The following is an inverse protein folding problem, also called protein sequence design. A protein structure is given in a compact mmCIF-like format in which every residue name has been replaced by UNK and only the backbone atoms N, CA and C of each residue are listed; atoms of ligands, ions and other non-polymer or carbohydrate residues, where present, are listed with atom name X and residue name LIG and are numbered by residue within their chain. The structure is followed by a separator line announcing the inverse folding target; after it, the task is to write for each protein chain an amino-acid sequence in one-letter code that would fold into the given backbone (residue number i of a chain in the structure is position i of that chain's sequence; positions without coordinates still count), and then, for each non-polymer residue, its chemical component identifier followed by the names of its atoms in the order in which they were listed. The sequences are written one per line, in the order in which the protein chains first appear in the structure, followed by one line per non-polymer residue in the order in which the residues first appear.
data_IF_432438424325
#
_entry.id   IF_432438424325
#
_cell.length_a   1.000
_cell.length_b   1.000
_cell.length_c   1.000
_cell.angle_alpha   90.00
_cell.angle_beta   90.00
_cell.angle_gamma   90.00
#
_symmetry.space_group_name_H-M   'P 1'
#
loop_
_entity.id
_entity.type
_entity.pdbx_description
1 polymer ?
#
# COMPACT_ATOMS: atom_id res chain seq x y z
N UNK A 1 25.47 3.59 9.67
CA UNK A 1 24.93 3.43 7.36
C UNK A 1 25.37 2.42 6.99
N UNK A 2 26.60 1.49 6.97
CA UNK A 2 26.31 0.16 5.94
C UNK A 2 25.18 -0.95 6.28
N UNK A 3 24.89 -1.22 7.70
CA UNK A 3 23.90 -1.95 7.80
C UNK A 3 22.58 -1.88 7.47
N UNK A 4 21.84 -0.25 6.93
CA UNK A 4 21.07 0.18 6.55
C UNK A 4 20.60 -0.46 4.73
N UNK A 5 22.16 -0.14 3.95
CA UNK A 5 22.94 -0.51 2.68
C UNK A 5 22.26 -1.93 2.42
N UNK A 6 23.12 -2.55 3.73
CA UNK A 6 22.61 -4.53 3.51
C UNK A 6 21.36 -4.24 3.17
N UNK A 7 20.62 -3.89 3.90
CA UNK A 7 19.35 -4.69 4.23
C UNK A 7 18.28 -4.16 3.11
N UNK A 8 18.24 -3.04 2.47
CA UNK A 8 18.32 -2.61 1.39
C UNK A 8 18.24 -2.83 -0.09
N UNK A 9 19.42 -3.90 -0.32
CA UNK A 9 20.29 -4.42 -0.93
C UNK A 9 19.98 -5.94 -0.69
N UNK A 10 19.94 -6.75 0.09
CA UNK A 10 19.26 -7.74 0.50
C UNK A 10 18.06 -7.79 -0.01
N UNK A 11 17.05 -7.11 0.31
CA UNK A 11 15.74 -6.69 -0.21
C UNK A 11 15.51 -7.04 -1.65
N UNK A 12 16.68 -6.02 -2.22
CA UNK A 12 16.44 -5.69 -4.07
C UNK A 12 17.21 -7.10 -4.45
N UNK A 13 17.89 -7.94 -4.23
CA UNK A 13 18.48 -9.12 -4.55
C UNK A 13 18.08 -10.21 -3.98
N UNK A 14 16.95 -10.21 -2.79
CA UNK A 14 15.67 -10.81 -2.75
C UNK A 14 14.90 -11.22 -3.69
N UNK A 15 14.40 -9.67 -4.04
CA UNK A 15 13.39 -9.67 -5.48
C UNK A 15 14.22 -10.30 -6.65
N UNK A 16 15.10 -10.02 -7.01
CA UNK A 16 15.53 -10.34 -7.98
C UNK A 16 15.55 -12.11 -8.41
N UNK A 17 15.95 -11.98 -7.00
CA UNK A 17 15.86 -13.92 -6.93
C UNK A 17 14.53 -14.18 -6.98
N UNK A 18 13.53 -13.99 -6.36
CA UNK A 18 12.34 -14.35 -6.47
C UNK A 18 11.24 -14.16 -8.09
N UNK A 19 11.63 -13.56 -8.72
CA UNK A 19 11.65 -12.86 -9.86
C UNK A 19 12.71 -13.84 -10.91
N UNK A 20 13.66 -14.27 -10.28
CA UNK A 20 14.36 -15.24 -11.52
C UNK A 20 13.80 -16.77 -11.15
N UNK A 21 13.15 -16.58 -9.80
CA UNK A 21 12.69 -18.08 -9.62
C UNK A 21 11.54 -17.94 -10.17
N UNK A 22 10.48 -16.67 -10.38
CA UNK A 22 9.20 -17.04 -11.27
C UNK A 22 9.42 -16.41 -12.22
N UNK A 23 10.05 -16.37 -13.06
CA UNK A 23 10.74 -17.51 -14.45
C UNK A 23 11.04 -18.52 -14.64
N UNK A 24 11.21 -19.11 -13.58
CA UNK A 24 11.71 -20.75 -14.08
C UNK A 24 10.46 -21.70 -14.43
N UNK A 25 8.96 -21.01 -13.60
CA UNK A 25 7.87 -22.13 -13.32
C UNK A 25 6.81 -21.57 -14.43
N UNK A 26 7.57 -21.86 -15.52
CA UNK A 26 6.24 -22.13 -16.79
C UNK A 26 5.76 -23.38 -16.46
N UNK A 27 4.50 -23.53 -15.59
CA UNK A 27 3.61 -24.82 -15.80
C UNK A 27 3.65 -25.79 -14.36
N UNK A 28 3.76 -24.86 -13.09
CA UNK A 28 3.37 -25.57 -12.12
C UNK A 28 2.80 -24.43 -10.51
N UNK A 29 1.30 -24.56 -10.63
CA UNK A 29 0.66 -23.95 -9.39
C UNK A 29 1.55 -24.10 -8.23
N UNK A 30 2.21 -23.21 -8.06
CA UNK A 30 2.87 -23.14 -6.57
C UNK A 30 1.83 -22.93 -5.00
N UNK A 31 2.22 -23.92 -4.74
CA UNK A 31 0.93 -25.05 -3.37
C UNK A 31 1.93 -24.27 -2.08
N UNK A 32 2.16 -22.98 -1.99
CA UNK A 32 2.48 -22.52 -0.65
C UNK A 32 1.27 -21.92 -0.23
N UNK A 33 0.94 -22.11 1.01
CA UNK A 33 -0.46 -21.23 1.35
C UNK A 33 0.08 -19.76 1.59
N UNK A 34 -1.39 -18.95 1.23
CA UNK A 34 -1.46 -17.85 1.23
C UNK A 34 -1.07 -17.13 2.46
N UNK A 35 -0.31 -16.36 2.45
CA UNK A 35 -0.52 -15.09 3.94
C UNK A 35 -1.14 -14.23 3.59
N UNK A 36 -2.42 -13.80 4.54
CA UNK A 36 -3.42 -12.28 4.45
C UNK A 36 -2.64 -11.92 5.75
N UNK A 37 -2.86 -10.26 5.62
CA UNK A 37 -2.61 -9.35 6.74
C UNK A 37 -3.78 -8.54 6.80
N UNK A 38 -4.69 -9.00 8.01
CA UNK A 38 -5.91 -7.89 8.13
C UNK A 38 -5.62 -7.31 8.58
N UNK A 39 -5.90 -5.75 8.55
CA UNK A 39 -5.66 -4.37 9.55
C UNK A 39 -6.77 -4.17 9.92
N UNK A 40 -7.16 -3.66 11.37
CA UNK A 40 -8.39 -3.07 11.81
C UNK A 40 -7.77 -1.82 12.05
N UNK A 41 -7.92 -0.80 11.18
CA UNK A 41 -8.13 0.71 11.44
C UNK A 41 -9.12 1.17 12.05
N UNK A 42 -10.23 0.71 12.11
CA UNK A 42 -11.26 1.16 13.61
C UNK A 42 -10.53 1.23 15.07
N UNK A 43 -11.08 1.93 15.80
CA UNK A 43 -11.14 2.31 17.27
C UNK A 43 -11.63 1.22 18.18
N UNK A 44 -12.24 0.32 17.41
CA UNK A 44 -13.07 -1.33 18.12
C UNK A 44 -13.69 -1.98 16.82
N UNK A 45 -13.86 -3.15 18.11
CA UNK A 45 -14.46 -4.02 16.99
C UNK A 45 -15.99 -4.11 16.31
N UNK A 46 -16.10 -3.52 15.77
CA UNK A 46 -17.19 -3.17 15.36
C UNK A 46 -18.19 -3.07 14.16
N UNK A 47 -19.30 -2.89 13.58
CA UNK A 47 -19.53 -3.48 12.32
C UNK A 47 -18.77 -4.08 11.31
N UNK A 48 -17.61 -2.65 11.14
CA UNK A 48 -16.39 -3.35 10.08
C UNK A 48 -16.14 -4.11 9.97
N UNK A 49 -15.42 -4.43 11.18
CA UNK A 49 -14.71 -5.72 11.83
C UNK A 49 -16.03 -7.26 11.67
N UNK A 50 -17.03 -6.99 12.32
CA UNK A 50 -17.81 -8.18 11.80
C UNK A 50 -18.00 -8.24 10.13
N UNK A 51 -18.27 -7.19 9.40
CA UNK A 51 -17.97 -7.93 8.33
C UNK A 51 -16.71 -8.56 7.60
N UNK A 52 -15.71 -7.88 8.37
CA UNK A 52 -14.67 -8.62 8.08
C UNK A 52 -14.34 -10.13 8.29
N UNK A 53 -14.49 -10.27 9.87
CA UNK A 53 -14.70 -11.70 9.87
C UNK A 53 -15.42 -12.78 9.04
N UNK A 54 -16.94 -12.07 8.23
CA UNK A 54 -17.20 -13.04 7.44
C UNK A 54 -16.74 -12.79 5.80
N UNK A 55 -15.99 -11.84 5.43
CA UNK A 55 -14.78 -11.99 4.78
C UNK A 55 -14.09 -13.11 4.83
N UNK A 56 -13.72 -13.41 6.12
CA UNK A 56 -12.33 -14.31 6.19
C UNK A 56 -13.09 -15.47 6.07
N UNK A 57 -14.13 -15.36 6.68
CA UNK A 57 -14.90 -17.05 6.45
C UNK A 57 -15.23 -17.10 5.09
N UNK A 58 -15.27 -16.58 3.80
CA UNK A 58 -15.50 -16.65 2.84
C UNK A 58 -14.05 -16.64 2.21
N UNK A 59 -13.26 -16.15 2.50
CA UNK A 59 -11.47 -16.44 2.10
C UNK A 59 -11.33 -18.32 2.45
N UNK A 60 -11.66 -18.44 4.11
CA UNK A 60 -11.82 -19.92 4.17
C UNK A 60 -12.69 -20.75 3.59
N UNK A 61 -13.65 -20.65 2.77
CA UNK A 61 -14.32 -21.79 2.45
C UNK A 61 -14.00 -21.65 0.68
N UNK A 62 -12.90 -20.65 0.38
CA UNK A 62 -12.15 -20.76 -0.84
C UNK A 62 -10.84 -21.87 -0.81
N UNK A 63 -9.88 -21.48 0.16
CA UNK A 63 -8.77 -22.01 0.42
C UNK A 63 -8.30 -22.07 1.74
N UNK A 64 -8.56 -23.16 2.56
CA UNK A 64 -8.16 -23.50 4.11
C UNK A 64 -7.02 -23.57 4.34
N UNK A 65 -6.10 -23.22 3.68
CA UNK A 65 -4.78 -23.44 3.88
C UNK A 65 -4.16 -21.84 4.07
N UNK A 66 -5.28 -20.60 3.93
CA UNK A 66 -4.54 -19.26 4.38
C UNK A 66 -3.95 -19.37 5.62
N UNK A 67 -3.25 -18.38 5.56
CA UNK A 67 -2.69 -18.19 7.17
C UNK A 67 -3.26 -16.61 6.99
N UNK A 68 -3.68 -16.40 8.37
CA UNK A 68 -4.17 -15.31 9.06
C UNK A 68 -3.12 -14.50 9.70
N UNK A 69 -2.75 -13.08 8.96
CA UNK A 69 -2.23 -12.44 10.77
C UNK A 69 -3.45 -10.90 10.60
N UNK A 70 -3.57 -10.68 12.07
CA UNK A 70 -3.98 -9.61 12.56
C UNK A 70 -3.31 -8.77 12.77
N UNK A 71 -3.85 -7.21 12.79
CA UNK A 71 -2.93 -5.94 13.67
C UNK A 71 -4.45 -5.07 13.57
N UNK A 72 -4.76 -4.88 14.90
CA UNK A 72 -5.59 -3.83 15.27
C UNK A 72 -4.71 -2.65 15.54
N UNK A 73 -5.32 -1.44 15.05
CA UNK A 73 -4.35 0.04 15.08
C UNK A 73 -4.60 0.38 16.79
N UNK A 74 -5.77 0.00 17.66
CA UNK A 74 -6.52 -0.05 18.23
C UNK A 74 -5.72 -0.16 19.39
N UNK A 75 -4.72 -1.17 19.36
CA UNK A 75 -4.32 -2.20 20.44
C UNK A 75 -2.27 -1.27 20.40
N UNK A 76 -2.08 -0.45 19.69
CA UNK A 76 -1.02 0.03 19.02
C UNK A 76 -0.12 0.65 19.87
N UNK A 77 -1.07 1.67 20.40
CA UNK A 77 -0.53 3.34 21.44
C UNK A 77 -0.07 4.01 20.27
N UNK A 78 -0.24 3.95 19.23
CA UNK A 78 0.63 4.96 17.92
C UNK A 78 0.20 6.14 18.80
N UNK A 79 1.23 7.09 19.04
CA UNK A 79 1.05 8.52 19.27
C UNK A 79 1.04 9.39 17.68
N UNK A 80 0.51 10.28 18.01
CA UNK A 80 0.04 11.18 16.90
C UNK A 80 1.30 11.76 16.10
N UNK A 81 1.37 11.66 15.25
CA UNK A 81 2.62 12.31 13.92
C UNK A 81 2.63 13.41 14.14
N UNK A 82 3.58 14.10 14.70
CA UNK A 82 4.29 15.03 14.82
C UNK A 82 4.74 16.11 14.01
N UNK A 83 4.54 15.30 12.56
CA UNK A 83 5.10 16.31 11.37
C UNK A 83 6.66 16.51 10.99
N UNK A 84 7.25 16.01 12.06
CA UNK A 84 8.90 16.21 12.17
C UNK A 84 9.77 15.50 10.93
N UNK A 85 9.07 15.36 9.90
CA UNK A 85 9.79 15.46 8.29
C UNK A 85 10.60 14.19 8.49
N UNK A 86 11.19 13.87 9.71
CA UNK A 86 12.75 12.83 9.66
C UNK A 86 12.72 11.90 8.99
N UNK A 87 11.28 11.15 8.94
CA UNK A 87 11.17 9.95 7.43
C UNK A 87 11.44 10.12 6.26
N UNK A 88 10.70 11.71 5.85
CA UNK A 88 11.76 12.29 4.62
C UNK A 88 13.14 12.42 4.34
N UNK A 89 13.94 13.35 5.20
CA UNK A 89 14.79 13.73 5.10
C UNK A 89 16.01 12.76 5.48
N UNK A 90 15.69 12.02 6.48
CA UNK A 90 16.86 10.98 7.44
C UNK A 90 16.53 9.53 7.21
N UNK A 91 14.66 8.87 6.04
CA UNK A 91 14.24 7.93 6.02
C UNK A 91 13.58 7.22 7.46
N UNK A 92 12.70 6.46 6.92
CA UNK A 92 11.26 6.16 8.33
C UNK A 92 12.15 5.54 9.49
N UNK A 93 12.87 5.09 9.29
CA UNK A 93 13.75 4.28 10.84
C UNK A 93 14.28 5.45 11.61
N UNK A 94 14.43 6.65 11.38
CA UNK A 94 14.51 7.82 12.23
C UNK A 94 13.48 8.66 12.74
N UNK A 95 12.10 7.88 12.36
CA UNK A 95 10.93 8.28 13.18
C UNK A 95 11.04 7.94 14.86
N UNK A 96 10.56 9.14 15.48
CA UNK A 96 10.24 8.88 16.61
C UNK A 96 9.71 7.54 17.29
N UNK A 97 8.59 7.23 16.55
CA UNK A 97 7.37 6.44 16.66
C UNK A 97 7.94 5.29 15.59
N UNK A 98 9.19 4.97 15.26
CA UNK A 98 9.57 4.07 14.01
C UNK A 98 9.12 2.46 15.11
N UNK A 99 9.84 2.50 16.24
CA UNK A 99 9.44 1.19 17.00
C UNK A 99 7.86 0.68 17.04
N UNK A 100 6.96 1.57 16.80
CA UNK A 100 5.61 1.05 16.73
C UNK A 100 5.26 1.06 15.44
N UNK A 101 5.69 1.60 14.10
CA UNK A 101 5.16 1.87 12.64
C UNK A 101 6.44 0.62 12.32
N UNK A 102 7.28 0.15 12.47
CA UNK A 102 7.78 -1.05 11.82
C UNK A 102 7.35 -2.48 11.99
N UNK A 103 7.26 -3.08 12.91
CA UNK A 103 6.70 -3.95 13.17
C UNK A 103 4.87 -4.19 12.04
N UNK A 104 4.47 -3.09 12.13
CA UNK A 104 2.89 -3.32 11.16
C UNK A 104 3.79 -3.34 9.49
N UNK A 105 4.60 -2.29 8.82
CA UNK A 105 5.55 -2.44 8.05
C UNK A 105 5.93 -3.74 7.58
N UNK A 106 6.38 -4.17 8.33
CA UNK A 106 7.20 -6.03 8.59
C UNK A 106 5.94 -6.97 8.34
N UNK A 107 4.88 -7.03 8.95
CA UNK A 107 4.21 -7.73 8.70
C UNK A 107 3.13 -7.30 7.49
N UNK A 108 2.96 -6.24 6.36
CA UNK A 108 2.66 -5.88 4.99
C UNK A 108 3.86 -6.39 4.45
N UNK A 109 5.32 -6.17 4.65
CA UNK A 109 6.38 -6.57 3.69
C UNK A 109 5.74 -8.84 3.47
N UNK A 110 5.85 -9.26 4.69
CA UNK A 110 5.83 -10.38 4.90
C UNK A 110 4.76 -11.07 4.20
N UNK A 111 3.20 -10.62 4.23
CA UNK A 111 2.39 -10.87 3.45
C UNK A 111 2.03 -10.95 2.14
N UNK A 112 1.67 -11.48 1.72
CA UNK A 112 0.81 -11.83 -0.01
C UNK A 112 -0.14 -10.61 -0.24
N UNK A 113 -1.09 -10.50 0.60
CA UNK A 113 -2.51 -9.55 0.27
C UNK A 113 -2.42 -9.00 1.64
N UNK A 114 -2.90 -7.82 1.48
CA UNK A 114 -3.80 -7.04 2.57
C UNK A 114 -5.51 -6.84 2.78
N UNK A 115 -5.96 -7.04 3.70
CA UNK A 115 -7.03 -6.46 3.92
C UNK A 115 -6.84 -5.58 4.85
N UNK A 116 -8.14 -4.55 4.31
CA UNK A 116 -8.21 -3.50 5.34
C UNK A 116 -9.60 -2.65 5.97
N UNK A 117 -9.79 -3.27 7.59
CA UNK A 117 -11.24 -3.12 7.75
C UNK A 117 -11.01 -1.83 8.18
N UNK A 118 -11.94 -0.78 7.26
CA UNK A 118 -12.38 0.75 7.46
C UNK A 118 -13.30 1.29 8.01
N UNK A 119 -13.83 1.58 9.25
CA UNK A 119 -14.76 1.89 9.33
C UNK A 119 -15.20 3.55 8.60
N UNK A 120 -16.28 3.54 8.20
CA UNK A 120 -16.69 5.56 7.60
C UNK A 120 -16.53 6.32 8.69
N UNK A 121 -16.25 7.11 9.18
CA UNK A 121 -16.72 8.17 10.09
C UNK A 121 -16.30 9.87 9.08
N UNK A 122 -17.32 10.42 9.34
CA UNK A 122 -17.57 11.69 8.68
C UNK A 122 -17.53 11.36 6.86
N UNK A 123 -16.98 10.43 6.33
CA UNK A 123 -16.90 9.67 4.93
C UNK A 123 -15.55 9.65 4.43
N UNK A 124 -14.87 9.45 5.87
CA UNK A 124 -13.21 9.47 5.87
C UNK A 124 -12.32 8.29 6.36
N UNK A 125 -11.57 8.56 6.39
CA UNK A 125 -10.91 7.20 6.82
C UNK A 125 -10.64 7.80 8.85
N UNK A 126 -11.08 6.55 9.79
CA UNK A 126 -10.89 7.07 11.06
C UNK A 126 -9.42 7.74 11.61
N UNK A 127 -9.72 8.78 12.24
CA UNK A 127 -8.25 9.71 13.19
C UNK A 127 -7.53 8.01 13.29
N UNK A 128 -7.37 7.06 13.96
CA UNK A 128 -6.24 5.77 14.29
C UNK A 128 -5.94 5.43 13.23
N UNK A 129 -6.99 5.17 11.99
CA UNK A 129 -5.86 4.76 10.90
C UNK A 129 -5.26 5.72 9.81
N UNK A 130 -6.01 7.28 9.99
CA UNK A 130 -5.39 8.50 9.64
C UNK A 130 -3.88 8.54 10.29
N UNK A 131 -3.88 8.60 11.73
CA UNK A 131 -2.81 8.29 12.07
C UNK A 131 -1.47 7.10 11.92
N UNK A 132 -1.63 6.34 11.41
CA UNK A 132 -1.41 4.94 10.90
C UNK A 132 -0.78 5.92 9.36
N UNK A 133 -1.80 6.01 8.65
CA UNK A 133 -1.43 6.46 6.93
C UNK A 133 -0.13 7.98 7.38
N UNK A 134 -0.67 8.26 7.79
CA UNK A 134 0.52 10.18 8.35
C UNK A 134 2.21 9.51 8.77
N UNK A 135 2.53 8.27 9.37
CA UNK A 135 3.36 8.20 9.94
C UNK A 135 3.93 7.38 8.78
N UNK A 136 3.15 6.96 7.37
CA UNK A 136 3.79 6.47 6.44
C UNK A 136 3.66 6.93 5.43
N UNK A 137 3.66 8.27 5.29
CA UNK A 137 3.58 9.43 3.95
C UNK A 137 5.08 9.15 3.34
N UNK A 138 5.85 8.95 3.83
CA UNK A 138 6.95 8.75 3.16
C UNK A 138 7.05 7.84 1.97
N UNK A 139 5.79 7.13 2.34
CA UNK A 139 5.59 6.00 0.86
C UNK A 139 5.25 6.41 0.07
N UNK A 140 4.30 7.77 -0.31
CA UNK A 140 4.01 8.09 -1.28
C UNK A 140 4.99 9.10 -2.11
N UNK A 141 5.95 8.94 -1.39
CA UNK A 141 7.40 9.43 -2.64
C UNK A 141 8.20 8.09 -2.83
N UNK A 142 8.34 7.00 -1.65
CA UNK A 142 9.19 5.76 -1.96
C UNK A 142 8.41 4.80 -1.98
N UNK A 143 7.58 4.43 -3.10
CA UNK A 143 6.61 3.23 -2.70
C UNK A 143 7.02 1.63 -2.68
N UNK A 144 6.98 1.03 -2.00
CA UNK A 144 7.30 -0.49 -2.03
C UNK A 144 6.24 -1.72 -2.36
N UNK A 145 5.54 -1.59 -2.46
CA UNK A 145 4.13 -2.89 -2.56
C UNK A 145 3.83 -2.93 -3.65
N UNK A 146 4.94 -3.04 -5.04
CA UNK A 146 4.49 -3.03 -6.20
C UNK A 146 4.09 -4.23 -6.60
N UNK A 147 3.74 -4.97 -5.75
CA UNK A 147 3.28 -6.41 -6.19
C UNK A 147 2.11 -7.05 -5.20
N UNK A 148 1.61 -5.85 -4.48
CA UNK A 148 0.51 -6.36 -2.80
C UNK A 148 -0.38 -6.27 -3.72
N UNK A 149 -1.47 -6.93 -3.10
CA UNK A 149 -3.29 -6.73 -3.71
C UNK A 149 -3.59 -6.03 -2.07
N UNK A 150 -4.90 -5.30 -2.59
CA UNK A 150 -5.56 -4.85 -1.13
C UNK A 150 -6.78 -5.20 -1.04
N UNK A 151 -7.47 -5.63 0.11
CA UNK A 151 -9.08 -5.40 -0.27
C UNK A 151 -9.40 -3.98 1.06
N UNK A 152 -10.39 -3.14 0.70
CA UNK A 152 -10.59 -2.52 1.70
C UNK A 152 -12.07 -2.42 1.78
N UNK A 153 -12.45 -3.06 3.05
CA UNK A 153 -13.46 -2.97 3.67
C UNK A 153 -14.10 -1.79 4.60
N UNK A 154 -15.50 -1.47 4.09
CA UNK A 154 -16.18 0.17 4.83
C UNK A 154 -17.04 -0.13 5.07
N UNK A 155 -18.07 -0.25 6.47
CA UNK A 155 -19.66 -0.11 7.02
C UNK A 155 -19.89 1.07 6.86
N UNK A 156 -20.80 1.94 6.94
CA UNK A 156 -21.45 3.32 7.10
C UNK A 156 -22.79 2.76 7.81
N UNK A 157 -23.11 3.75 8.61
CA UNK A 157 -24.61 3.71 9.16
C UNK A 157 -25.47 4.29 8.36
N UNK A 158 -24.62 5.57 7.46
CA UNK A 158 -25.97 5.83 6.24
C UNK A 158 -24.85 6.38 4.55
N UNK A 159 -24.03 7.16 4.39
CA UNK A 159 -23.33 7.53 3.21
C UNK A 159 -22.31 7.47 3.44
N UNK A 160 -21.71 7.69 2.06
CA UNK A 160 -20.08 7.76 2.18
C UNK A 160 -19.26 6.37 2.35
N UNK A 161 -19.79 5.49 3.29
CA UNK A 161 -18.81 4.29 2.82
C UNK A 161 -17.90 3.91 1.57
N UNK A 162 -18.46 4.38 0.31
CA UNK A 162 -17.45 4.62 -1.24
C UNK A 162 -16.34 5.79 -0.91
N UNK A 163 -16.85 6.37 -0.31
CA UNK A 163 -15.71 7.74 -0.38
C UNK A 163 -14.48 7.22 0.28
N UNK A 164 -15.08 7.08 1.44
CA UNK A 164 -14.04 5.69 2.34
C UNK A 164 -13.02 4.54 1.80
N UNK A 165 -13.75 3.91 1.11
CA UNK A 165 -13.14 3.09 0.50
C UNK A 165 -11.77 3.68 -0.51
N UNK A 166 -12.65 4.49 -1.26
CA UNK A 166 -11.78 5.46 -2.30
C UNK A 166 -10.46 5.93 -1.47
N UNK A 167 -10.57 6.98 -0.68
CA UNK A 167 -9.73 7.47 -0.15
C UNK A 167 -8.15 6.52 0.30
N UNK A 168 -8.52 5.19 0.77
CA UNK A 168 -7.54 4.48 1.71
C UNK A 168 -7.50 3.98 0.16
N UNK A 169 -7.76 3.50 -0.95
CA UNK A 169 -7.46 2.74 -2.04
C UNK A 169 -6.78 4.17 -3.10
N UNK A 170 -6.60 5.24 -2.95
CA UNK A 170 -5.84 6.36 -3.22
C UNK A 170 -4.63 5.61 -2.74
N UNK A 171 -4.14 6.40 -1.47
CA UNK A 171 -3.47 6.39 -0.52
C UNK A 171 -2.54 4.92 -0.81
N UNK A 172 -2.98 4.10 -0.63
CA UNK A 172 -2.42 2.55 -0.91
C UNK A 172 -1.57 2.52 -2.28
N UNK A 173 -2.29 3.06 -3.77
CA UNK A 173 -1.63 3.29 -4.82
C UNK A 173 -0.47 4.04 -5.04
N UNK A 174 -0.62 5.25 -3.73
CA UNK A 174 0.74 5.54 -3.73
C UNK A 174 2.15 5.33 -2.80
N UNK A 175 1.64 3.97 -2.36
CA UNK A 175 2.42 3.19 -2.01
C UNK A 175 3.08 1.86 -2.17
N UNK A 176 2.39 2.01 -3.40
CA UNK A 176 2.56 1.25 -4.87
C UNK A 176 1.71 -0.19 -4.81
N UNK A 177 0.55 -0.10 -4.01
CA UNK A 177 -0.22 -1.50 -3.84
C UNK A 177 -0.81 -1.47 -5.37
N UNK A 178 -0.25 -2.60 -5.76
CA UNK A 178 -0.73 -3.21 -7.72
C UNK A 178 -2.48 -2.93 -7.92
N UNK A 179 -2.88 -3.61 -6.83
CA UNK A 179 -4.61 -3.50 -7.02
C UNK A 179 -5.39 -3.57 -5.88
N UNK A 180 -6.33 -2.44 -5.78
CA UNK A 180 -6.78 -2.02 -4.40
C UNK A 180 -8.76 -2.67 -4.99
N UNK A 181 -9.02 -3.69 -4.66
CA UNK A 181 -10.57 -4.10 -4.35
C UNK A 181 -11.12 -2.88 -3.39
N UNK A 182 -12.72 -2.49 -3.15
CA UNK A 182 -13.73 -1.79 -2.45
C UNK A 182 -14.36 -2.67 -2.60
N UNK A 183 -14.49 -2.38 -1.01
CA UNK A 183 -16.36 -3.28 -0.54
C UNK A 183 -17.07 -2.33 0.26
N UNK A 184 -17.55 -1.08 0.21
CA UNK A 184 -18.32 -0.20 0.92
C UNK A 184 -20.12 -0.76 0.94
N UNK A 185 -19.92 -1.02 2.24
CA UNK A 185 -21.38 -1.18 2.48
C UNK A 185 -22.11 -0.56 3.32
N UNK A 186 -23.34 -0.34 3.31
CA UNK A 186 -24.20 0.64 4.21
C UNK A 186 -24.93 -0.64 5.25
N UNK A 187 -24.58 -0.14 6.55
CA UNK A 187 -24.94 -0.80 7.09
C UNK A 187 -25.92 -0.52 8.35
N UNK A 188 -26.85 -0.51 8.09
CA UNK A 188 -28.30 0.06 8.83
C UNK A 188 -28.53 -0.62 10.34
N UNK A 189 -27.51 -0.07 11.50
CA UNK A 189 -27.91 -0.71 12.22
C UNK A 189 -27.37 0.11 13.83
N UNK A 190 -28.01 0.38 15.19
CA UNK A 190 -27.46 0.59 16.41
C UNK A 190 -26.88 0.07 17.07
N UNK A 191 -25.65 -0.11 17.18
CA UNK A 191 -24.61 -1.00 17.20
C UNK A 191 -24.81 -2.65 17.33
N UNK A 192 -25.60 -2.88 16.48
CA UNK A 192 -26.04 -4.43 16.31
C UNK A 192 -26.66 -5.11 15.04
N UNK A 193 -25.04 -4.72 13.87
CA UNK A 193 -25.04 -4.81 12.56
C UNK A 193 -25.21 -6.80 12.53
N UNK A 194 -25.86 -7.14 11.96
CA UNK A 194 -26.57 -8.26 11.42
C UNK A 194 -26.19 -8.38 9.57
N UNK A 195 -24.93 -8.86 9.17
CA UNK A 195 -24.73 -8.78 7.63
C UNK A 195 -26.36 -9.56 7.04
N UNK A 196 -27.07 -8.59 5.82
CA UNK A 196 -27.98 -8.90 5.32
C UNK A 196 -27.25 -9.83 4.44
N UNK A 197 -28.33 -10.57 3.97
CA UNK A 197 -28.05 -11.56 2.45
C UNK A 197 -27.71 -10.98 1.52
N UNK A 198 -28.08 -9.42 0.89
CA UNK A 198 -27.46 -9.29 0.15
C UNK A 198 -25.90 -8.26 0.82
N UNK A 199 -25.75 -8.02 1.68
CA UNK A 199 -23.89 -7.57 1.87
C UNK A 199 -23.06 -8.58 1.82
N UNK A 200 -24.37 -10.33 2.39
CA UNK A 200 -23.10 -11.42 2.43
C UNK A 200 -22.80 -11.82 0.82
N UNK A 201 -23.83 -11.69 0.21
CA UNK A 201 -23.58 -11.82 -1.41
C UNK A 201 -22.83 -10.73 -2.18
N UNK A 202 -22.79 -9.10 -1.73
CA UNK A 202 -21.67 -8.50 -2.42
C UNK A 202 -20.12 -8.96 -1.37
N UNK A 203 -20.70 -8.55 -0.56
CA UNK A 203 -18.99 -9.63 0.66
C UNK A 203 -18.32 -10.58 -0.48
N UNK A 204 -18.89 -11.70 -0.77
CA UNK A 204 -18.46 -12.78 -1.58
C UNK A 204 -18.09 -12.33 -3.14
N UNK A 205 -18.79 -12.09 -3.84
CA UNK A 205 -18.69 -11.48 -5.05
C UNK A 205 -17.30 -10.49 -5.09
N UNK A 206 -17.35 -9.50 -4.05
CA UNK A 206 -15.52 -8.76 -4.32
C UNK A 206 -14.63 -9.84 -3.17
N UNK A 207 -14.79 -10.33 -2.32
CA UNK A 207 -13.90 -11.40 -2.11
C UNK A 207 -13.48 -12.51 -2.99
N UNK A 208 -14.51 -13.25 -3.98
CA UNK A 208 -14.32 -14.13 -5.09
C UNK A 208 -13.24 -13.50 -5.84
N UNK A 209 -13.34 -12.53 -6.07
CA UNK A 209 -12.70 -11.20 -7.51
C UNK A 209 -11.26 -11.22 -6.63
N UNK A 210 -10.88 -10.90 -5.16
CA UNK A 210 -9.74 -10.55 -4.79
C UNK A 210 -8.69 -11.99 -4.81
N UNK A 211 -9.84 -12.67 -3.82
CA UNK A 211 -8.92 -13.97 -3.82
C UNK A 211 -8.62 -14.49 -5.04
N UNK A 212 -9.08 -14.34 -6.09
CA UNK A 212 -8.67 -15.40 -7.31
C UNK A 212 -7.55 -14.71 -8.41
N UNK A 213 -7.54 -13.27 -8.15
CA UNK A 213 -6.31 -12.19 -9.10
C UNK A 213 -5.37 -12.77 -7.40
N UNK A 214 -5.51 -12.65 -6.38
CA UNK A 214 -4.36 -13.10 -5.62
C UNK A 214 -4.30 -14.78 -5.91
N UNK A 215 -4.51 -15.64 -6.11
CA UNK A 215 -3.75 -16.87 -6.39
C UNK A 215 -3.12 -16.52 -7.62
N UNK A 216 -3.73 -15.71 -8.98
CA UNK A 216 -3.57 -15.86 -10.03
C UNK A 216 -2.09 -15.63 -10.35
N UNK A 217 -1.56 -14.85 -9.36
CA UNK A 217 0.01 -14.19 -9.59
C UNK A 217 -0.16 -12.90 -10.59
N UNK A 218 -1.49 -12.37 -11.11
CA UNK A 218 -1.57 -11.52 -11.72
C UNK A 218 -0.86 -10.63 -11.76
N UNK A 219 -0.29 -9.63 -12.40
CA UNK A 219 0.53 -7.88 -11.91
C UNK A 219 -0.66 -7.64 -13.36
N UNK A 220 -0.79 -6.15 -12.70
CA UNK A 220 -1.95 -5.47 -13.50
C UNK A 220 -1.05 -3.97 -13.56
N UNK A 221 -1.37 -3.65 -15.06
CA UNK A 221 -0.27 -2.70 -15.63
C UNK A 221 -0.95 -1.91 -14.28
N UNK A 222 -0.09 -0.27 -14.21
CA UNK A 222 -0.25 0.35 -12.96
C UNK A 222 -1.39 1.79 -13.70
N UNK A 223 -2.14 2.27 -12.79
CA UNK A 223 -2.65 3.79 -13.32
C UNK A 223 -2.43 4.97 -13.64
N UNK A 224 -2.67 5.49 -14.52
CA UNK A 224 -2.17 7.20 -14.76
C UNK A 224 -1.36 7.96 -13.50
N UNK A 225 -2.31 7.49 -12.50
CA UNK A 225 -2.38 8.69 -11.39
C UNK A 225 -1.17 8.17 -10.60
N UNK A 226 -0.64 6.81 -10.71
CA UNK A 226 0.69 6.68 -9.79
C UNK A 226 1.98 6.88 -10.82
N UNK A 227 1.74 6.83 -12.39
CA UNK A 227 3.08 6.87 -13.06
C UNK A 227 3.52 8.54 -12.92
N UNK A 228 2.43 9.80 -12.88
CA UNK A 228 3.31 10.84 -12.64
C UNK A 228 3.69 11.25 -11.16
N UNK A 229 3.45 10.87 -10.11
CA UNK A 229 4.72 10.79 -9.14
C UNK A 229 6.02 10.13 -9.24
N UNK A 230 5.68 8.87 -9.63
CA UNK A 230 6.68 8.12 -9.83
C UNK A 230 8.07 8.61 -11.14
N UNK A 231 7.50 8.87 -12.20
CA UNK A 231 8.65 9.63 -13.40
C UNK A 231 8.89 10.75 -12.87
N UNK A 232 8.11 11.70 -11.74
CA UNK A 232 8.58 13.33 -11.94
C UNK A 232 9.98 13.02 -10.64
N UNK A 233 9.16 12.13 -9.34
CA UNK A 233 10.20 12.09 -8.18
C UNK A 233 11.30 11.36 -8.90
N UNK A 234 11.27 10.72 -9.59
CA UNK A 234 12.83 10.16 -10.03
C UNK A 234 13.61 11.23 -10.82
N UNK A 235 13.04 11.83 -11.84
CA UNK A 235 13.79 12.93 -12.73
C UNK A 235 14.42 13.65 -11.65
N UNK A 236 13.21 14.93 -10.60
CA UNK A 236 13.87 15.21 -9.99
C UNK A 236 14.89 14.97 -9.18
N UNK A 237 15.01 14.11 -8.44
CA UNK A 237 16.18 13.71 -7.97
C UNK A 237 17.45 13.13 -8.49
N UNK A 238 17.57 12.19 -9.46
CA UNK A 238 18.84 12.51 -10.15
C UNK A 238 19.50 13.36 -10.48
N UNK A 239 18.91 14.52 -11.01
CA UNK A 239 19.66 16.03 -11.16
C UNK A 239 19.61 16.87 -10.29
N UNK A 240 18.92 16.42 -9.39
CA UNK A 240 18.83 17.57 -8.04
C UNK A 240 20.19 18.89 -7.83
N UNK A 241 19.62 19.75 -7.75
CA UNK A 241 21.25 21.06 -7.39
C UNK A 241 21.20 21.00 -6.15
N UNK A 242 19.92 20.87 -5.20
CA UNK A 242 20.29 20.52 -3.70
C UNK A 242 20.68 19.61 -2.86
N UNK A 243 21.03 18.59 -3.70
CA UNK A 243 21.55 17.15 -2.83
C UNK A 243 22.42 17.55 -1.84
N UNK A 244 23.27 18.53 -2.09
CA UNK A 244 24.15 19.43 -1.57
C UNK A 244 23.79 20.20 -0.40
N UNK A 245 22.71 20.80 -0.20
CA UNK A 245 22.43 21.94 0.83
C UNK A 245 21.32 21.50 1.63
N UNK A 246 21.04 20.42 0.83
CA UNK A 246 19.66 19.60 1.54
C UNK A 246 19.20 18.13 1.30
N UNK A 247 20.10 17.62 1.49
CA UNK A 247 20.04 16.01 1.27
C UNK A 247 19.26 15.25 2.04
N UNK A 248 18.08 14.60 0.87
CA UNK A 248 16.99 13.69 1.96
C UNK A 248 16.94 12.32 0.96
N UNK A 249 16.47 11.33 1.96
CA UNK A 249 16.24 10.10 1.77
C UNK A 249 15.60 9.36 0.39
N UNK A 250 14.80 10.71 -0.24
CA UNK A 250 14.45 10.21 -1.70
C UNK A 250 15.77 10.45 -2.30
N UNK A 251 16.37 11.64 -2.26
CA UNK A 251 17.63 11.50 -3.43
C UNK A 251 18.81 10.15 -3.42
N UNK A 252 18.70 9.34 -2.22
CA UNK A 252 19.58 8.11 -1.97
C UNK A 252 18.36 7.04 -2.65
N UNK A 253 17.49 7.02 -2.97
CA UNK A 253 16.06 6.22 -3.40
C UNK A 253 15.87 5.93 -5.07
N UNK A 254 15.93 7.18 -5.26
CA UNK A 254 15.44 7.18 -7.05
C UNK A 254 16.30 6.66 -7.70
N UNK A 255 17.88 6.48 -7.74
CA UNK A 255 18.41 6.67 -8.50
C UNK A 255 18.60 4.77 -8.94
N UNK A 256 18.38 4.03 -8.07
CA UNK A 256 18.24 2.70 -8.17
C UNK A 256 16.68 2.44 -9.52
N UNK A 257 15.95 3.12 -9.52
CA UNK A 257 14.95 3.36 -10.77
C UNK A 257 15.33 4.31 -11.98
N UNK A 258 16.80 4.49 -12.03
CA UNK A 258 17.04 5.44 -13.52
C UNK A 258 16.89 4.48 -14.52
N UNK A 259 16.04 5.72 -15.50
CA UNK A 259 15.76 4.48 -16.71
C UNK A 259 14.38 4.29 -16.78
N UNK A 260 13.73 3.60 -16.01
CA UNK A 260 12.84 2.89 -15.83
C UNK A 260 11.52 3.87 -15.80
N UNK A 261 10.49 3.44 -16.30
CA UNK A 261 9.15 4.27 -15.98
C UNK A 261 7.98 3.68 -15.20
N UNK A 262 8.21 2.31 -14.62
CA UNK A 262 7.62 2.21 -12.97
C UNK A 262 8.67 0.92 -13.00
N UNK A 263 8.19 0.41 -11.60
CA UNK A 263 8.41 -0.41 -10.76
C UNK A 263 9.23 -1.64 -11.65
N UNK A 264 10.49 -2.17 -11.26
CA UNK A 264 10.81 -3.33 -11.80
C UNK A 264 9.58 -4.56 -12.00
N UNK A 265 9.69 -5.44 -12.90
CA UNK A 265 8.77 -6.34 -13.19
C UNK A 265 6.81 -5.97 -12.99
N UNK A 266 6.66 -5.17 -13.08
CA UNK A 266 5.15 -4.49 -13.29
C UNK A 266 4.93 -4.06 -15.10
N UNK A 267 4.10 -4.68 -15.38
CA UNK A 267 4.17 -4.80 -16.83
C UNK A 267 3.32 -3.81 -17.29
N UNK A 268 4.02 -3.07 -18.49
CA UNK A 268 3.41 -1.89 -19.07
C UNK A 268 3.25 -1.49 -20.81
N UNK A 269 2.08 -0.85 -20.72
CA UNK A 269 1.73 -0.35 -22.64
C UNK A 269 2.39 0.19 -22.96
N UNK A 270 2.61 -0.19 -24.33
CA UNK A 270 3.40 1.20 -25.10
C UNK A 270 3.48 2.27 -24.52
N UNK A 271 1.66 3.11 -24.76
CA UNK A 271 1.35 4.40 -24.40
C UNK A 271 1.66 4.28 -23.09
N UNK A 272 1.71 3.75 -21.99
CA UNK A 272 2.23 4.54 -20.72
C UNK A 272 3.12 4.48 -20.47
N UNK A 273 4.59 3.76 -21.23
CA UNK A 273 5.70 3.80 -21.16
C UNK A 273 6.00 5.28 -21.95
N UNK A 274 5.34 5.47 -22.76
CA UNK A 274 5.92 6.87 -23.89
C UNK A 274 5.19 8.13 -22.72
N UNK A 275 4.36 8.10 -22.37
CA UNK A 275 3.58 8.86 -20.77
C UNK A 275 4.39 9.34 -19.96
N UNK A 276 5.14 8.18 -19.30
CA UNK A 276 5.77 7.80 -18.15
C UNK A 276 6.98 8.33 -18.94
N UNK A 277 7.82 8.38 -19.82
CA UNK A 277 9.02 9.37 -20.68
C UNK A 277 8.45 10.36 -20.65
N UNK A 278 7.78 11.08 -21.46
CA UNK A 278 7.01 12.36 -21.49
C UNK A 278 7.09 13.40 -19.78
N UNK A 279 6.47 12.52 -19.36
CA UNK A 279 6.40 13.12 -17.35
C UNK A 279 8.16 13.52 -16.91
N UNK A 280 8.80 12.24 -17.27
CA UNK A 280 10.06 12.21 -16.66
C UNK A 280 10.69 13.42 -17.31
N UNK A 281 10.87 13.60 -18.39
CA UNK A 281 11.33 14.79 -19.82
C UNK A 281 10.99 16.19 -18.88
N UNK A 282 9.55 16.35 -18.75
CA UNK A 282 8.91 17.37 -17.25
C UNK A 282 9.58 17.65 -16.28
N UNK A 283 9.77 16.32 -15.55
CA UNK A 283 10.46 16.16 -14.36
C UNK A 283 12.00 16.93 -14.40
N UNK A 284 12.79 16.31 -15.50
CA UNK A 284 14.18 16.46 -16.00
C UNK A 284 13.79 18.13 -15.52
N UNK A 285 12.92 19.29 -16.46
CA UNK A 285 13.07 20.59 -16.49
C UNK A 285 12.79 21.85 -15.83
N UNK A 286 11.99 20.51 -14.99
CA UNK A 286 11.69 21.52 -13.44
C UNK A 286 12.76 21.08 -12.24
N UNK A 287 13.43 20.29 -12.42
CA UNK A 287 14.65 20.35 -11.44
C UNK A 287 15.84 20.85 -10.99
N UNK A 288 15.56 21.91 -12.78
CA UNK A 288 16.68 22.86 -12.71
C UNK A 288 16.40 24.02 -11.85
N UNK A 289 15.24 24.15 -11.76
CA UNK A 289 15.14 25.71 -10.89
C UNK A 289 13.80 25.26 -9.62
N UNK A 290 13.63 23.97 -9.32
CA UNK A 290 12.97 23.45 -7.83
C UNK A 290 13.63 22.52 -6.94
N UNK A 291 14.16 23.14 -5.85
CA UNK A 291 14.75 22.78 -4.17
C UNK A 291 13.71 21.54 -3.75
N UNK A 292 13.92 20.38 -4.37
CA UNK A 292 13.13 19.44 -3.06
C UNK A 292 13.34 19.91 -1.69
N UNK A 293 12.73 20.56 -0.78
CA UNK A 293 12.64 20.62 1.07
C UNK A 293 11.74 20.48 1.68
N UNK A 294 11.94 19.81 2.78
CA UNK A 294 10.98 19.50 3.86
C UNK A 294 11.15 20.23 4.96
N UNK A 295 9.78 20.96 5.14
CA UNK A 295 9.95 21.56 6.26
C UNK A 295 9.54 21.34 7.62
N UNK A 296 9.78 21.60 8.58
CA UNK A 296 9.64 21.48 10.16
C UNK A 296 8.23 21.48 10.44
#
# INVERSE_FOLDING_TARGET
MERLREFDKECFDHKISVMIAASSLIGGVNLTASKILIINGGPHKGNTWRLTEEVKKILQSFDQTIVFKEAHLSDVDLPFCIGCSNCFRKGHKTCPHNKIVQPIMDLIEESDAVVFSVPCFQGHLPGILKNFTDHMAFMLHRPRYFTKKALVISTTGGVSASSTTKALAATLSGWGFNKCYQLPIRALSWNAYEPTKKDLKKAHDMTKKFYVDVKSGKIHVPSIGVLIPFNLFQAMCVENKGETDYPTEDNYFWPKYSGMRYAPGIPMTPTKKLLGWFIYLIGKKLSKSMVITYIE
#
